data_IF_647997581496
#
_entry.id   IF_647997581496
#
_cell.length_a   1.000
_cell.length_b   1.000
_cell.length_c   1.000
_cell.angle_alpha   90.00
_cell.angle_beta   90.00
_cell.angle_gamma   90.00
#
_symmetry.space_group_name_H-M   'P 1'
#
loop_
_entity.id
_entity.type
_entity.pdbx_description
1 polymer ?
#
# COMPACT_ATOMS: atom_id res chain seq x y z
N UNK A 1 -16.94 13.50 -18.53
CA UNK A 1 -16.32 13.11 -17.36
C UNK A 1 -15.12 12.07 -18.31
N UNK A 2 -14.11 12.30 -18.12
CA UNK A 2 -13.20 11.61 -18.45
C UNK A 2 -12.38 10.97 -17.01
N UNK A 3 -11.49 10.29 -17.32
CA UNK A 3 -10.30 9.34 -16.60
C UNK A 3 -9.59 11.01 -15.42
N UNK A 4 -9.27 11.08 -14.86
CA UNK A 4 -8.41 12.19 -14.14
C UNK A 4 -6.89 12.19 -14.13
N UNK A 5 -6.54 13.48 -14.89
CA UNK A 5 -5.16 13.20 -15.35
C UNK A 5 -4.44 13.83 -13.74
N UNK A 6 -5.14 14.56 -12.73
CA UNK A 6 -4.27 14.29 -11.57
C UNK A 6 -4.09 13.13 -10.71
N UNK A 7 -2.93 12.47 -10.66
CA UNK A 7 -3.00 11.20 -9.73
C UNK A 7 -3.52 11.46 -8.49
N UNK A 8 -3.98 12.56 -7.75
CA UNK A 8 -4.46 11.87 -6.33
C UNK A 8 -5.76 11.90 -6.43
N UNK A 9 -6.20 12.43 -7.67
CA UNK A 9 -7.81 12.60 -8.27
C UNK A 9 -7.82 10.86 -8.49
N UNK A 10 -7.32 10.72 -9.48
CA UNK A 10 -7.05 9.27 -9.98
C UNK A 10 -6.75 7.82 -8.95
N UNK A 11 -6.37 8.40 -8.49
CA UNK A 11 -5.93 7.26 -6.98
C UNK A 11 -7.42 7.29 -5.98
N UNK A 12 -7.82 8.28 -6.00
CA UNK A 12 -9.06 8.41 -5.27
C UNK A 12 -10.38 8.03 -5.85
N UNK A 13 -10.10 8.70 -7.24
CA UNK A 13 -11.63 7.86 -7.98
C UNK A 13 -11.30 6.14 -8.48
N UNK A 14 -10.17 6.05 -8.15
CA UNK A 14 -10.12 3.92 -8.02
C UNK A 14 -10.11 3.65 -7.38
N UNK A 15 -9.89 3.83 -5.75
CA UNK A 15 -10.74 3.45 -4.96
C UNK A 15 -12.07 3.68 -4.79
N UNK A 16 -13.18 4.46 -5.43
CA UNK A 16 -14.21 4.52 -4.62
C UNK A 16 -14.58 3.64 -6.05
N UNK A 17 -14.20 3.36 -7.47
CA UNK A 17 -14.45 2.36 -8.22
C UNK A 17 -13.95 1.13 -7.33
N UNK A 18 -13.56 0.25 -6.84
CA UNK A 18 -13.12 -0.76 -6.12
C UNK A 18 -14.82 -1.01 -5.48
N UNK A 19 -14.92 -0.27 -4.41
CA UNK A 19 -15.87 -0.06 -3.59
C UNK A 19 -16.94 0.03 -4.36
N UNK A 20 -17.20 0.53 -4.91
CA UNK A 20 -18.57 0.44 -6.06
C UNK A 20 -18.53 -1.31 -6.77
N UNK A 21 -17.47 -1.25 -7.27
CA UNK A 21 -17.15 -2.93 -7.37
C UNK A 21 -17.64 -4.09 -6.77
N UNK A 22 -17.19 -4.05 -5.49
CA UNK A 22 -17.46 -4.87 -4.86
C UNK A 22 -19.24 -4.67 -4.44
N UNK A 23 -19.69 -3.33 -3.86
CA UNK A 23 -20.97 -3.08 -3.91
C UNK A 23 -22.00 -3.86 -4.88
N UNK A 24 -21.46 -3.90 -6.03
CA UNK A 24 -22.36 -4.43 -7.02
C UNK A 24 -22.15 -5.79 -7.35
N UNK A 25 -21.64 -6.72 -6.49
CA UNK A 25 -21.11 -7.66 -6.51
C UNK A 25 -20.16 -8.09 -8.09
N UNK A 26 -19.71 -7.00 -8.23
CA UNK A 26 -19.02 -6.81 -9.83
C UNK A 26 -17.79 -8.01 -9.46
N UNK A 27 -16.98 -8.20 -8.38
CA UNK A 27 -15.91 -8.76 -8.07
C UNK A 27 -16.00 -9.10 -6.79
N UNK A 28 -15.03 -9.95 -6.03
CA UNK A 28 -14.53 -9.57 -4.85
C UNK A 28 -13.64 -10.16 -4.43
N UNK A 29 -12.69 -9.97 -5.38
CA UNK A 29 -11.11 -9.72 -5.48
C UNK A 29 -11.06 -8.39 -6.10
N UNK A 30 -10.11 -7.97 -5.82
CA UNK A 30 -9.56 -6.13 -6.48
C UNK A 30 -7.89 -6.30 -5.98
N UNK A 31 -6.90 -5.73 -7.12
CA UNK A 31 -5.57 -5.64 -6.77
C UNK A 31 -5.61 -3.91 -7.39
N UNK A 32 -4.53 -3.05 -6.61
CA UNK A 32 -4.46 -2.14 -7.22
C UNK A 32 -2.72 -1.36 -6.51
N UNK A 33 -2.62 -1.00 -7.53
CA UNK A 33 -0.77 -0.54 -7.59
C UNK A 33 -0.80 1.38 -7.65
N UNK A 34 -1.18 1.88 -6.57
CA UNK A 34 -1.22 3.31 -6.20
C UNK A 34 0.08 3.80 -7.03
N UNK A 35 1.36 3.06 -7.05
CA UNK A 35 2.69 3.49 -7.79
C UNK A 35 3.37 2.67 -7.91
N UNK A 36 4.26 2.14 -8.43
CA UNK A 36 5.35 1.37 -8.46
C UNK A 36 6.76 1.89 -8.42
N UNK A 37 7.60 1.12 -8.01
CA UNK A 37 9.25 1.32 -7.43
C UNK A 37 9.97 2.13 -8.16
N UNK A 38 9.69 2.19 -9.78
CA UNK A 38 10.55 2.86 -10.63
C UNK A 38 9.69 3.81 -11.21
N UNK A 39 9.14 4.79 -10.04
CA UNK A 39 7.85 5.51 -10.65
C UNK A 39 8.38 6.80 -10.64
N UNK A 40 8.75 7.67 -11.99
CA UNK A 40 9.13 8.82 -12.82
C UNK A 40 7.60 9.98 -11.95
N UNK A 41 6.95 9.46 -11.38
CA UNK A 41 5.77 10.69 -11.07
C UNK A 41 6.33 11.76 -10.23
N UNK A 42 6.00 12.78 -10.51
CA UNK A 42 6.15 13.66 -9.42
C UNK A 42 4.84 14.52 -8.67
N UNK A 43 5.55 14.29 -6.97
CA UNK A 43 4.45 13.91 -6.30
C UNK A 43 4.26 16.13 -5.33
N UNK A 44 4.82 16.69 -6.67
CA UNK A 44 4.23 18.32 -6.50
C UNK A 44 3.21 19.13 -6.10
N UNK A 45 2.09 18.44 -5.97
CA UNK A 45 1.07 18.22 -5.23
C UNK A 45 0.81 18.49 -3.67
N UNK A 46 1.82 17.73 -3.35
CA UNK A 46 2.25 17.37 -1.85
C UNK A 46 3.06 19.08 -1.41
N UNK A 47 2.26 19.33 -0.51
CA UNK A 47 3.41 20.82 0.26
C UNK A 47 4.96 20.32 0.43
N UNK A 48 5.91 20.98 -0.60
CA UNK A 48 7.02 20.87 -0.24
C UNK A 48 7.79 20.14 -0.80
N UNK A 49 6.89 18.88 -1.54
CA UNK A 49 7.63 17.78 -2.29
C UNK A 49 8.29 18.36 -3.48
N UNK A 50 9.74 18.17 -3.74
CA UNK A 50 10.20 18.43 -4.93
C UNK A 50 10.83 17.23 -5.71
N UNK A 51 10.67 16.87 -7.07
CA UNK A 51 11.02 15.65 -7.12
C UNK A 51 10.11 14.46 -7.85
N UNK A 52 10.43 13.32 -8.10
CA UNK A 52 9.97 11.94 -8.64
C UNK A 52 10.37 11.03 -7.42
N UNK A 53 9.20 10.59 -7.32
CA UNK A 53 8.96 8.88 -6.05
C UNK A 53 10.22 8.52 -6.14
N UNK A 54 10.68 7.59 -7.17
CA UNK A 54 11.51 7.33 -7.62
C UNK A 54 12.93 7.69 -6.54
N UNK A 55 13.26 8.95 -7.09
CA UNK A 55 14.30 9.96 -7.15
C UNK A 55 14.58 10.46 -5.65
N UNK A 56 13.06 10.28 -4.90
CA UNK A 56 13.27 10.38 -3.58
C UNK A 56 13.59 9.24 -2.55
N UNK A 57 13.14 8.07 -3.10
CA UNK A 57 13.84 6.66 -2.68
C UNK A 57 14.88 6.59 -1.93
N UNK A 58 15.73 7.23 -3.25
CA UNK A 58 17.50 7.45 -2.96
C UNK A 58 17.95 8.42 -1.89
N UNK A 59 17.15 8.75 -1.06
CA UNK A 59 17.65 9.84 0.20
C UNK A 59 19.29 9.95 0.33
N UNK A 60 19.96 9.12 0.31
CA UNK A 60 21.22 8.86 0.71
C UNK A 60 22.04 9.26 -0.81
N UNK A 61 21.67 9.24 -1.93
CA UNK A 61 22.36 9.99 -2.94
C UNK A 61 22.36 11.67 -3.11
N UNK A 62 23.50 12.46 -2.37
CA UNK A 62 23.47 13.71 -2.60
C UNK A 62 23.72 13.95 -3.09
N UNK A 63 24.22 13.38 -4.46
CA UNK A 63 25.10 13.68 -5.72
C UNK A 63 23.65 14.02 -6.57
N UNK A 64 22.35 14.56 -6.44
CA UNK A 64 21.06 14.92 -7.25
C UNK A 64 21.44 16.12 -6.78
N UNK A 65 21.22 16.68 -8.47
CA UNK A 65 21.31 18.17 -8.34
C UNK A 65 19.65 17.96 -8.70
N UNK A 66 19.02 19.10 -8.09
CA UNK A 66 17.66 19.26 -8.37
C UNK A 66 17.78 20.85 -9.24
N UNK A 67 18.18 20.95 -10.45
CA UNK A 67 17.32 22.56 -10.91
C UNK A 67 15.64 22.35 -10.82
N UNK A 68 15.42 23.82 -9.99
CA UNK A 68 14.13 24.60 -10.11
C UNK A 68 13.75 24.78 -11.46
N UNK A 69 12.72 25.29 -11.45
CA UNK A 69 11.93 25.74 -12.96
C UNK A 69 12.84 26.92 -13.89
N UNK A 70 13.34 27.35 -12.56
CA UNK A 70 14.50 29.35 -12.49
C UNK A 70 15.96 28.87 -12.84
N UNK A 71 16.19 27.57 -12.92
CA UNK A 71 17.72 26.57 -13.44
C UNK A 71 18.56 27.41 -11.77
N UNK A 72 18.04 27.33 -10.57
CA UNK A 72 18.77 27.19 -9.14
C UNK A 72 19.09 25.92 -9.01
N UNK A 73 20.40 25.90 -8.75
CA UNK A 73 20.87 24.71 -8.18
C UNK A 73 20.31 24.40 -6.70
N UNK A 74 19.32 23.99 -5.67
CA UNK A 74 19.55 23.30 -4.75
C UNK A 74 20.12 22.28 -4.31
N UNK A 75 21.36 22.75 -3.59
CA UNK A 75 21.44 21.15 -2.97
C UNK A 75 20.40 20.68 -1.65
N UNK A 76 19.87 19.29 -2.04
CA UNK A 76 19.05 19.05 -1.33
C UNK A 76 19.74 17.91 -0.20
N UNK A 77 19.72 18.60 1.38
CA UNK A 77 20.43 17.28 2.14
C UNK A 77 19.45 15.68 2.20
N UNK A 78 19.86 15.03 2.27
CA UNK A 78 19.91 13.66 2.73
C UNK A 78 18.26 13.60 3.51
N UNK A 79 18.32 14.78 4.71
CA UNK A 79 17.22 14.90 5.39
C UNK A 79 16.39 14.89 4.70
N UNK A 80 16.23 16.30 4.26
CA UNK A 80 15.35 17.06 2.91
C UNK A 80 14.45 15.97 2.11
N UNK A 81 15.51 15.00 1.19
CA UNK A 81 15.10 14.14 0.74
C UNK A 81 14.17 12.67 1.20
N UNK A 82 14.77 12.74 2.43
CA UNK A 82 14.06 11.89 3.28
C UNK A 82 12.40 12.44 3.95
N UNK A 83 12.53 13.62 4.33
CA UNK A 83 11.64 14.04 4.81
C UNK A 83 10.24 14.26 3.86
N UNK A 84 10.90 14.47 2.13
CA UNK A 84 9.84 14.22 1.05
C UNK A 84 9.01 13.00 0.68
N UNK A 85 10.23 11.96 1.38
CA UNK A 85 10.36 10.67 0.54
C UNK A 85 9.02 10.29 1.93
N UNK A 86 9.28 10.65 3.19
CA UNK A 86 7.96 10.18 3.98
C UNK A 86 6.79 10.80 3.99
N UNK A 87 7.26 11.71 3.45
CA UNK A 87 5.00 12.64 3.32
C UNK A 87 4.56 12.00 1.87
N UNK A 88 5.48 11.57 0.84
CA UNK A 88 5.08 11.14 0.22
C UNK A 88 4.54 9.60 0.49
N UNK A 89 5.12 8.88 1.06
CA UNK A 89 5.00 7.39 1.97
C UNK A 89 3.85 8.19 3.11
N UNK A 90 3.63 8.96 3.24
CA UNK A 90 2.44 9.10 4.29
C UNK A 90 0.81 9.58 3.41
N UNK A 91 1.28 9.92 2.34
CA UNK A 91 0.16 10.45 1.37
C UNK A 91 -0.33 9.40 0.60
N UNK A 92 0.13 8.06 0.65
CA UNK A 92 -0.30 6.41 0.33
C UNK A 92 -0.72 5.84 1.14
N UNK A 93 -0.19 5.95 2.52
CA UNK A 93 -1.14 5.76 3.90
C UNK A 93 -2.21 6.37 4.17
N UNK A 94 -2.68 7.61 3.88
CA UNK A 94 -3.56 7.83 4.14
C UNK A 94 -4.88 7.64 2.65
N UNK A 95 -4.01 7.42 1.64
CA UNK A 95 -5.67 6.62 0.96
C UNK A 95 -5.59 5.09 1.03
N UNK A 96 -4.84 4.62 1.68
CA UNK A 96 -5.36 3.29 2.23
C UNK A 96 -6.49 3.58 3.13
N UNK A 97 -5.96 4.62 4.40
CA UNK A 97 -7.25 4.70 5.52
C UNK A 97 -8.27 5.10 4.58
N UNK A 98 -8.59 5.59 3.55
CA UNK A 98 -9.80 6.37 3.06
C UNK A 98 -10.26 4.76 2.57
N UNK A 99 -9.70 3.92 2.28
CA UNK A 99 -10.23 3.08 1.41
C UNK A 99 -10.90 1.96 2.51
N UNK A 100 -10.42 1.63 3.86
CA UNK A 100 -10.65 1.12 5.15
C UNK A 100 -11.87 2.24 5.64
N UNK A 101 -12.00 3.29 6.07
CA UNK A 101 -13.17 4.38 5.74
C UNK A 101 -14.39 4.15 5.22
N UNK A 102 -14.33 4.16 3.96
CA UNK A 102 -15.21 3.64 2.98
C UNK A 102 -15.87 2.60 3.40
N UNK A 103 -15.03 1.26 3.78
CA UNK A 103 -15.83 -0.07 3.54
C UNK A 103 -16.06 0.18 5.22
N UNK A 104 -16.06 0.63 6.35
CA UNK A 104 -16.13 0.96 7.36
C UNK A 104 -17.83 1.80 7.16
N UNK A 105 -17.67 2.67 6.61
CA UNK A 105 -19.34 3.14 6.67
C UNK A 105 -20.34 2.83 5.79
N UNK A 106 -19.99 1.14 5.11
CA UNK A 106 -20.78 0.60 4.32
C UNK A 106 -21.11 -0.77 5.36
N UNK A 107 -22.75 -1.27 5.22
CA UNK A 107 -22.67 -1.84 6.02
C UNK A 107 -23.94 -2.81 5.49
N UNK A 108 -23.34 -4.31 5.86
CA UNK A 108 -24.29 -5.55 5.43
C UNK A 108 -25.98 -5.45 5.76
N UNK A 109 -26.72 -6.48 5.53
CA UNK A 109 -28.24 -6.39 5.79
C UNK A 109 -27.99 -6.99 7.41
N UNK A 110 -27.00 -7.52 7.77
CA UNK A 110 -26.82 -8.22 9.08
C UNK A 110 -26.32 -7.21 9.99
N UNK A 111 -26.62 -6.10 9.64
CA UNK A 111 -25.77 -4.84 10.73
C UNK A 111 -24.14 -4.78 10.77
N UNK A 112 -23.31 -5.37 10.02
CA UNK A 112 -21.86 -5.79 10.31
C UNK A 112 -21.40 -5.04 9.22
N UNK A 113 -20.19 -4.35 9.45
CA UNK A 113 -19.37 -3.55 8.14
C UNK A 113 -19.10 -4.11 7.20
N UNK A 114 -18.81 -3.77 6.28
CA UNK A 114 -17.94 -4.20 4.97
C UNK A 114 -16.73 -4.33 5.26
N UNK A 115 -16.10 -3.36 6.04
CA UNK A 115 -14.51 -3.90 6.73
C UNK A 115 -14.38 -5.37 7.46
N UNK A 116 -15.56 -5.56 8.36
CA UNK A 116 -15.29 -6.88 9.29
C UNK A 116 -15.32 -7.91 8.26
N UNK A 117 -16.00 -7.76 7.64
CA UNK A 117 -15.91 -9.19 6.16
C UNK A 117 -14.97 -9.42 5.32
N UNK A 118 -14.39 -7.79 4.84
CA UNK A 118 -12.97 -8.05 4.15
C UNK A 118 -11.66 -8.04 4.68
N UNK A 119 -10.71 -8.48 3.61
CA UNK A 119 -9.49 -8.65 3.68
C UNK A 119 -8.62 -8.09 2.92
N UNK A 120 -7.90 -6.40 3.81
CA UNK A 120 -6.88 -6.10 2.96
C UNK A 120 -5.52 -6.33 3.38
N UNK A 121 -4.80 -6.47 2.39
CA UNK A 121 -3.72 -6.45 2.08
C UNK A 121 -2.94 -5.39 1.87
N UNK A 122 -2.25 -4.61 2.50
CA UNK A 122 -1.34 -3.50 2.16
C UNK A 122 0.22 -3.34 2.57
N UNK A 123 0.96 -3.03 1.18
CA UNK A 123 2.65 -3.05 1.61
C UNK A 123 3.28 -2.34 0.33
N UNK A 124 4.47 -2.56 0.12
CA UNK A 124 5.39 -2.27 -0.30
C UNK A 124 6.63 -3.36 -1.01
N UNK A 125 6.55 -3.61 -2.32
CA UNK A 125 7.83 -4.83 -2.69
C UNK A 125 9.53 -4.70 -1.94
N UNK A 126 9.23 -3.50 -1.14
CA UNK A 126 11.04 -3.45 -0.68
C UNK A 126 10.38 -2.21 0.67
N UNK A 127 11.39 -2.73 1.29
CA UNK A 127 11.44 -1.84 2.69
C UNK A 127 12.87 -0.79 3.02
N UNK A 128 13.83 -1.13 1.84
CA UNK A 128 14.22 0.20 2.34
C UNK A 128 14.08 0.37 0.42
N UNK A 129 14.07 1.53 0.11
CA UNK A 129 13.78 2.03 -1.59
C UNK A 129 15.59 2.04 -1.90
N UNK A 130 16.31 2.87 -1.10
CA UNK A 130 17.60 3.07 -1.24
C UNK A 130 18.22 2.18 -1.68
N UNK A 131 18.18 0.91 -0.87
CA UNK A 131 18.92 -0.41 -0.65
C UNK A 131 18.42 -1.58 -1.45
N UNK A 132 17.50 -0.66 -2.27
CA UNK A 132 16.10 -2.14 -2.91
C UNK A 132 16.21 -3.35 -1.80
N UNK A 133 15.91 -3.29 -0.51
CA UNK A 133 15.83 -3.87 0.54
C UNK A 133 14.54 -5.11 0.27
N UNK A 134 14.64 -6.36 -0.11
CA UNK A 134 13.49 -7.16 -0.09
C UNK A 134 13.10 -8.00 1.12
N UNK A 135 13.73 -7.88 1.89
CA UNK A 135 13.34 -8.39 3.35
C UNK A 135 12.92 -7.63 4.69
N UNK A 136 12.15 -8.07 5.26
CA UNK A 136 11.27 -7.36 6.36
C UNK A 136 10.53 -6.20 5.70
N UNK A 137 9.70 -6.86 4.79
CA UNK A 137 8.85 -5.89 4.29
C UNK A 137 8.04 -5.32 5.13
N UNK A 138 7.18 -3.90 4.63
CA UNK A 138 6.11 -3.24 5.67
C UNK A 138 5.08 -3.49 5.06
N UNK A 139 3.85 -4.42 5.77
CA UNK A 139 3.07 -5.04 5.09
C UNK A 139 1.86 -4.46 6.80
N UNK A 140 0.55 -4.25 6.24
CA UNK A 140 -0.79 -3.99 7.10
C UNK A 140 -1.78 -4.93 6.46
N UNK A 141 -2.25 -5.82 7.62
CA UNK A 141 -3.74 -6.75 7.68
C UNK A 141 -4.78 -5.79 7.85
N UNK A 142 -5.71 -5.30 7.00
CA UNK A 142 -6.46 -4.98 7.51
C UNK A 142 -8.03 -5.32 7.45
N UNK A 143 -9.10 -5.46 8.21
CA UNK A 143 -10.46 -5.61 8.33
C UNK A 143 -10.47 -7.22 8.81
N UNK A 144 -11.74 -7.66 8.95
CA UNK A 144 -11.81 -8.72 9.99
C UNK A 144 -11.59 -10.13 9.50
N UNK A 145 -11.70 -9.94 7.82
CA UNK A 145 -11.95 -11.10 6.97
C UNK A 145 -13.07 -12.49 7.47
N UNK A 146 -14.32 -11.59 7.64
CA UNK A 146 -15.21 -12.40 8.07
C UNK A 146 -15.53 -13.23 9.81
N UNK A 147 -14.53 -12.73 10.47
CA UNK A 147 -13.72 -13.02 11.58
C UNK A 147 -12.40 -13.83 11.85
N UNK A 148 -11.57 -14.06 10.66
CA UNK A 148 -10.61 -14.65 10.40
C UNK A 148 -9.41 -14.12 11.37
N UNK A 149 -9.74 -12.39 11.00
CA UNK A 149 -8.82 -12.27 11.89
C UNK A 149 -8.77 -11.32 12.74
N UNK A 150 -7.92 -10.92 14.01
CA UNK A 150 -8.13 -10.32 14.98
C UNK A 150 -7.22 -8.74 14.86
N UNK A 151 -7.70 -7.48 15.18
CA UNK A 151 -6.81 -6.40 15.07
C UNK A 151 -6.09 -6.01 16.57
N UNK A 152 -5.21 -4.84 16.45
CA UNK A 152 -4.32 -4.75 17.04
C UNK A 152 -3.30 -5.14 17.39
N UNK A 153 -2.85 -6.04 16.52
CA UNK A 153 -1.41 -6.87 16.73
C UNK A 153 -0.38 -6.01 15.63
N UNK A 154 0.64 -6.52 16.46
CA UNK A 154 1.94 -6.24 15.88
C UNK A 154 2.67 -7.81 15.86
N UNK A 155 2.49 -8.11 14.55
CA UNK A 155 3.81 -9.43 14.34
C UNK A 155 5.00 -9.55 13.70
N UNK A 156 5.86 -9.97 14.42
CA UNK A 156 7.14 -10.43 14.33
C UNK A 156 7.67 -11.18 13.82
N UNK A 157 7.60 -12.04 12.64
CA UNK A 157 8.67 -12.82 12.55
C UNK A 157 9.40 -13.50 13.04
N UNK A 158 10.35 -14.15 13.80
CA UNK A 158 11.39 -14.84 14.20
C UNK A 158 12.66 -15.26 13.04
N UNK A 159 11.96 -15.56 12.42
CA UNK A 159 12.89 -16.30 11.07
C UNK A 159 12.55 -15.66 10.27
N UNK A 160 13.36 -15.63 8.92
CA UNK A 160 12.91 -15.40 7.87
C UNK A 160 11.29 -15.98 7.26
N UNK A 161 10.63 -15.59 6.72
CA UNK A 161 9.05 -16.18 6.23
C UNK A 161 8.60 -15.32 5.56
N UNK A 162 8.43 -16.50 4.36
CA UNK A 162 7.81 -16.46 3.28
C UNK A 162 6.75 -15.48 3.12
N UNK A 163 6.53 -14.35 1.92
CA UNK A 163 5.37 -13.78 1.79
C UNK A 163 4.13 -14.98 1.35
N UNK A 164 4.70 -16.33 0.35
CA UNK A 164 3.85 -17.31 -0.04
C UNK A 164 2.95 -17.86 1.62
N UNK A 165 3.56 -17.54 2.62
CA UNK A 165 2.73 -18.26 3.82
C UNK A 165 2.18 -17.32 3.66
N UNK A 166 1.74 -16.14 4.05
CA UNK A 166 0.64 -15.44 3.88
C UNK A 166 -0.61 -15.47 3.01
N UNK A 167 0.20 -15.30 1.64
CA UNK A 167 -1.03 -15.65 0.58
C UNK A 167 -1.54 -17.30 0.40
N UNK A 168 -1.08 -18.41 1.44
CA UNK A 168 -1.66 -19.42 1.89
C UNK A 168 -2.86 -18.67 3.17
N UNK A 169 -2.40 -17.82 4.04
CA UNK A 169 -3.56 -17.51 5.49
C UNK A 169 -4.51 -16.83 4.32
N UNK A 170 -4.20 -16.00 3.39
CA UNK A 170 -5.15 -15.46 2.83
C UNK A 170 -6.36 -15.86 2.29
N UNK A 171 -5.83 -17.05 1.25
CA UNK A 171 -6.40 -18.04 0.78
C UNK A 171 -7.56 -18.74 1.58
N UNK A 172 -7.14 -19.41 2.70
CA UNK A 172 -7.76 -19.92 3.59
C UNK A 172 -8.56 -19.16 3.64
N UNK A 173 -8.60 -17.53 4.34
CA UNK A 173 -10.36 -16.65 4.59
C UNK A 173 -11.22 -16.41 3.39
N UNK A 174 -10.91 -16.69 2.22
CA UNK A 174 -11.74 -16.78 1.01
C UNK A 174 -12.36 -18.13 0.53
N UNK A 175 -11.65 -19.66 1.68
CA UNK A 175 -12.26 -20.92 1.34
C UNK A 175 -11.84 -21.67 0.77
N UNK A 176 -10.25 -21.35 0.12
CA UNK A 176 -9.50 -21.68 -0.75
C UNK A 176 -8.50 -22.57 -0.28
N UNK A 177 -8.61 -23.90 -0.16
CA UNK A 177 -6.93 -24.87 0.54
C UNK A 177 -6.68 -24.97 -0.49
N UNK A 178 -4.99 -25.05 -0.18
CA UNK A 178 -3.97 -25.49 -1.22
C UNK A 178 -3.25 -25.96 -0.13
N UNK A 179 -2.97 -27.18 -0.99
CA UNK A 179 -1.60 -28.18 -0.28
C UNK A 179 0.08 -27.04 -0.24
N UNK A 180 -0.03 -26.32 -1.35
CA UNK A 180 1.59 -25.49 -1.38
C UNK A 180 0.90 -24.53 -2.31
N UNK A 181 1.62 -23.36 -2.21
CA UNK A 181 1.63 -21.99 -2.60
C UNK A 181 2.93 -21.77 -2.70
N UNK A 182 3.82 -21.54 -3.56
CA UNK A 182 4.64 -20.78 -4.00
C UNK A 182 6.07 -21.36 -2.94
N UNK A 183 6.11 -22.96 -2.86
CA UNK A 183 7.19 -23.69 -2.04
C UNK A 183 6.78 -23.75 -0.72
N UNK A 184 5.63 -23.33 -0.13
CA UNK A 184 5.39 -23.13 1.30
C UNK A 184 4.01 -23.62 1.66
N UNK A 185 4.02 -25.02 2.22
CA UNK A 185 2.76 -25.86 2.40
C UNK A 185 2.33 -25.40 3.75
N UNK A 186 2.48 -24.45 4.42
CA UNK A 186 1.97 -23.91 5.88
C UNK A 186 2.00 -22.55 6.16
N UNK A 187 0.50 -22.37 6.19
CA UNK A 187 -0.26 -20.82 6.32
C UNK A 187 0.90 -20.07 7.59
N UNK A 188 0.73 -18.49 7.31
CA UNK A 188 1.09 -17.60 8.68
C UNK A 188 0.33 -17.77 9.06
N UNK A 189 0.43 -18.10 10.59
CA UNK A 189 -0.56 -17.66 11.82
C UNK A 189 -0.27 -16.23 12.16
N UNK A 190 -1.68 -15.58 12.23
CA UNK A 190 -1.81 -14.17 12.37
C UNK A 190 -2.44 -13.73 13.67
N UNK A 191 -2.83 -14.50 14.30
CA UNK A 191 -3.59 -14.60 15.84
C UNK A 191 -4.74 -14.89 16.03
#
# INVERSE_FOLDING_TARGET
>A
PGIPTKHFEYVRLMIDMMVLAFWADATRVCTFMMDHGQSNRYFDFIPECKGTWHALSHYRDIAGRTEDDDGKISWDTMESKRNMYNRVTQWHHEHFAYLISRLNDLHEPSGETWLQNTTLCYGSSLSDGHAHGERDLPLIIAGGGGGAFRGGQYLKCRRPTSMSKLHLTLLETMGIELDEFGGEETPLQLG
#
